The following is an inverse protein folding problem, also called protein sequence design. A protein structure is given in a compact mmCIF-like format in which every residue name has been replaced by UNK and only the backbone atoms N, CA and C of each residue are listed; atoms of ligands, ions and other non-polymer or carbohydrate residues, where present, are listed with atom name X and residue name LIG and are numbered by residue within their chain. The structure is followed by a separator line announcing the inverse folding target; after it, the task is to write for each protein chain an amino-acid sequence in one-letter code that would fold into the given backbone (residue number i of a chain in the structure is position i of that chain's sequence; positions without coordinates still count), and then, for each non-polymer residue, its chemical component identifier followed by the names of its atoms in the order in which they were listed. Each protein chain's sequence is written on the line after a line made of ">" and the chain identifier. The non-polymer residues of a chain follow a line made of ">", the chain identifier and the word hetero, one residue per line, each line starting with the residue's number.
data_IF_291355607644
#
_entry.id   IF_291355607644
#
_cell.length_a   1.000
_cell.length_b   1.000
_cell.length_c   1.000
_cell.angle_alpha   90.00
_cell.angle_beta   90.00
_cell.angle_gamma   90.00
#
_symmetry.space_group_name_H-M   'P 1'
#
loop_
_entity.id
_entity.type
_entity.pdbx_description
1 polymer ?
#
# COMPACT_ATOMS: atom_id res chain seq x y z
N UNK A 1 -2.14 -0.92 13.60
CA UNK A 1 -1.59 -1.08 14.38
C UNK A 1 -0.18 -1.08 14.65
N UNK A 2 0.71 -0.88 15.49
CA UNK A 2 2.12 -0.97 15.64
C UNK A 2 2.51 -2.48 15.20
N UNK A 3 3.34 -2.16 14.36
CA UNK A 3 3.92 -3.90 14.16
C UNK A 3 4.59 -4.29 15.11
N UNK A 4 4.65 -5.61 15.22
CA UNK A 4 4.83 -6.67 16.07
C UNK A 4 3.48 -6.78 17.29
N UNK A 5 2.67 -5.98 17.38
CA UNK A 5 1.64 -6.13 18.19
C UNK A 5 0.85 -7.56 18.19
N UNK A 6 0.50 -7.56 16.73
CA UNK A 6 -0.50 -8.76 16.63
C UNK A 6 0.68 -10.11 16.65
N UNK A 7 0.45 -10.75 17.16
CA UNK A 7 0.89 -12.51 17.54
C UNK A 7 -0.09 -13.40 17.29
N UNK A 8 -0.04 -14.20 16.74
CA UNK A 8 -0.28 -16.28 17.09
C UNK A 8 -0.74 -16.42 18.66
N UNK A 9 -1.42 -17.38 18.91
CA UNK A 9 -1.56 -17.63 20.16
C UNK A 9 -0.15 -18.61 21.12
N UNK A 10 0.78 -18.72 20.43
CA UNK A 10 2.04 -18.73 20.78
C UNK A 10 2.63 -17.67 20.88
N UNK A 11 2.27 -16.40 20.96
CA UNK A 11 2.92 -15.04 20.63
C UNK A 11 3.94 -15.10 19.73
N UNK A 12 4.28 -16.03 18.82
CA UNK A 12 4.87 -15.92 17.51
C UNK A 12 4.53 -14.98 16.28
N UNK A 13 5.06 -14.02 15.57
CA UNK A 13 4.61 -13.63 14.11
C UNK A 13 3.83 -14.05 13.37
N UNK A 14 3.25 -13.67 12.57
CA UNK A 14 2.34 -14.17 11.61
C UNK A 14 3.04 -14.08 10.57
N UNK A 15 3.54 -15.51 10.08
CA UNK A 15 3.49 -15.16 8.40
C UNK A 15 2.70 -15.79 7.15
N UNK A 16 1.34 -16.10 7.49
CA UNK A 16 0.71 -16.06 6.70
C UNK A 16 -0.70 -15.43 6.79
N UNK A 17 -1.33 -14.99 5.74
CA UNK A 17 -2.16 -13.80 5.65
C UNK A 17 -3.62 -13.81 6.72
N UNK A 18 -3.92 -14.73 5.64
CA UNK A 18 -5.58 -15.36 6.42
C UNK A 18 -5.96 -15.07 7.86
N UNK A 19 -4.92 -15.96 9.06
CA UNK A 19 -5.13 -16.09 10.47
C UNK A 19 -4.41 -14.46 10.50
N UNK A 20 -3.34 -13.85 10.14
CA UNK A 20 -3.36 -12.38 10.53
C UNK A 20 -4.62 -11.47 10.23
N UNK A 21 -5.14 -11.47 9.10
CA UNK A 21 -6.75 -10.59 8.74
C UNK A 21 -7.58 -11.23 9.85
N UNK A 22 -7.70 -12.43 10.29
CA UNK A 22 -8.66 -12.71 11.50
C UNK A 22 -8.58 -12.25 12.43
N UNK A 23 -7.29 -11.76 13.01
CA UNK A 23 -6.35 -11.50 14.47
C UNK A 23 -6.49 -9.91 14.18
N UNK A 24 -5.79 -9.66 12.88
CA UNK A 24 -6.75 -8.13 12.79
C UNK A 24 -8.34 -7.41 13.25
N UNK A 25 -8.85 -8.31 12.44
CA UNK A 25 -10.43 -8.18 12.72
C UNK A 25 -10.68 -8.04 14.18
N UNK A 26 -10.54 -9.35 14.40
CA UNK A 26 -10.93 -9.51 16.11
C UNK A 26 -10.21 -8.61 17.13
N UNK A 27 -9.39 -8.39 16.91
CA UNK A 27 -8.88 -6.64 17.92
C UNK A 27 -9.07 -5.37 17.59
N UNK A 28 -9.71 -5.45 16.30
CA UNK A 28 -10.09 -4.17 15.40
C UNK A 28 -11.26 -3.26 16.43
N UNK A 29 -10.84 -1.87 16.94
CA UNK A 29 -11.56 -1.07 17.79
C UNK A 29 -11.84 0.13 16.65
N UNK A 30 -13.21 0.89 16.89
CA UNK A 30 -13.29 1.95 16.01
C UNK A 30 -13.00 2.83 16.31
N UNK A 31 -11.84 3.08 17.86
CA UNK A 31 -11.14 4.12 18.10
C UNK A 31 -9.88 4.13 17.41
N UNK A 32 -9.57 3.13 16.83
CA UNK A 32 -8.43 3.16 16.10
C UNK A 32 -8.47 3.87 14.64
N UNK A 33 -9.88 3.90 14.39
CA UNK A 33 -10.23 5.34 13.37
C UNK A 33 -10.77 6.34 13.82
N UNK A 34 -10.37 7.27 14.96
CA UNK A 34 -10.35 8.24 15.01
C UNK A 34 -9.27 8.96 14.77
N UNK A 35 -9.82 9.76 14.05
CA UNK A 35 -8.41 10.65 12.98
C UNK A 35 -8.77 12.14 13.51
N UNK A 36 -7.58 11.95 15.03
CA UNK A 36 -6.87 13.77 15.00
C UNK A 36 -6.99 14.99 14.19
N UNK A 37 -7.70 15.23 14.41
CA UNK A 37 -7.38 16.71 13.14
C UNK A 37 -6.12 16.87 13.80
N UNK A 38 -5.12 17.54 13.33
CA UNK A 38 -3.82 17.85 13.84
C UNK A 38 -3.97 18.88 14.69
N UNK A 39 -3.23 19.37 15.94
CA UNK A 39 -3.59 20.73 16.15
C UNK A 39 -2.62 22.04 15.60
N UNK A 40 -3.08 22.85 15.38
CA UNK A 40 -2.05 23.80 14.40
C UNK A 40 -1.05 23.96 16.12
N UNK A 41 0.38 24.26 15.50
CA UNK A 41 1.22 24.58 16.92
C UNK A 41 0.99 26.02 17.44
N UNK A 42 0.73 25.73 18.90
CA UNK A 42 0.29 27.17 19.54
C UNK A 42 0.84 28.59 19.06
N UNK A 43 2.04 28.39 18.41
CA UNK A 43 3.26 29.57 18.07
C UNK A 43 3.78 28.94 16.96
N UNK A 44 4.01 29.74 15.89
CA UNK A 44 4.88 29.71 15.23
C UNK A 44 6.28 29.92 15.89
N UNK A 45 7.32 29.22 15.71
CA UNK A 45 9.03 29.64 16.16
C UNK A 45 9.49 29.75 14.47
N UNK A 46 9.37 31.08 14.85
CA UNK A 46 10.60 31.40 13.90
C UNK A 46 11.98 31.17 13.65
N UNK A 47 12.24 29.79 13.41
CA UNK A 47 13.54 29.83 13.15
C UNK A 47 13.93 29.65 12.05
N UNK A 48 15.28 30.91 11.98
CA UNK A 48 16.16 31.37 10.59
C UNK A 48 17.00 30.25 10.40
N UNK A 49 16.30 29.45 9.37
CA UNK A 49 16.89 28.64 8.67
C UNK A 49 17.73 29.38 7.65
N UNK A 50 18.97 28.55 7.91
CA UNK A 50 20.31 28.54 6.81
C UNK A 50 20.04 27.49 5.91
N UNK A 51 18.84 26.80 5.86
CA UNK A 51 18.77 25.71 4.31
C UNK A 51 18.87 26.60 3.37
N UNK A 52 19.64 26.79 2.70
CA UNK A 52 19.24 27.45 1.02
C UNK A 52 18.24 25.80 0.57
N UNK A 53 17.01 26.39 0.17
CA UNK A 53 16.28 25.61 -0.54
C UNK A 53 16.90 24.23 -1.52
N UNK A 54 16.85 23.17 -1.14
CA UNK A 54 17.66 22.49 -1.44
C UNK A 54 17.31 21.98 -2.94
N UNK A 55 17.77 22.41 -3.85
CA UNK A 55 17.29 22.41 -5.76
C UNK A 55 17.25 20.70 -5.87
N UNK A 56 16.17 20.52 -5.50
CA UNK A 56 15.75 18.69 -6.13
C UNK A 56 15.67 18.83 -7.82
N UNK A 57 16.71 18.34 -8.28
CA UNK A 57 16.62 18.14 -9.60
C UNK A 57 15.49 17.53 -10.34
N UNK A 58 14.64 17.71 -10.97
CA UNK A 58 13.73 16.77 -11.09
C UNK A 58 14.14 15.73 -12.33
N UNK A 59 14.50 14.60 -11.64
CA UNK A 59 15.21 13.72 -12.47
C UNK A 59 14.55 12.53 -13.33
N UNK A 60 13.06 12.38 -13.35
CA UNK A 60 11.93 11.92 -14.04
C UNK A 60 10.92 13.12 -14.66
N UNK A 61 10.36 12.82 -15.63
CA UNK A 61 9.46 13.57 -16.28
C UNK A 61 7.86 12.37 -15.83
N UNK A 62 7.82 12.62 -14.83
CA UNK A 62 6.69 12.36 -14.33
C UNK A 62 5.49 13.00 -14.52
N UNK A 63 4.13 12.61 -15.25
CA UNK A 63 3.49 12.98 -15.59
C UNK A 63 2.39 12.79 -14.22
N UNK A 64 2.34 14.50 -13.72
CA UNK A 64 1.64 15.42 -12.85
C UNK A 64 0.09 15.01 -12.95
N UNK A 65 -0.49 14.94 -14.06
CA UNK A 65 -1.55 14.51 -14.69
C UNK A 65 -2.33 12.73 -14.20
N UNK A 66 -1.25 11.87 -13.92
CA UNK A 66 -1.79 11.02 -13.55
C UNK A 66 -1.49 10.88 -12.53
N UNK A 67 -0.08 11.45 -12.15
CA UNK A 67 -0.05 11.32 -10.32
C UNK A 67 -0.13 13.25 -9.47
N UNK A 68 -1.01 13.79 -9.15
CA UNK A 68 -1.30 15.13 -9.20
C UNK A 68 -0.60 15.24 -7.36
N UNK A 69 -0.01 16.21 -6.87
CA UNK A 69 0.47 16.00 -6.12
C UNK A 69 -0.49 16.68 -4.81
N UNK A 70 0.02 16.15 -3.53
CA UNK A 70 -0.85 16.80 -1.87
C UNK A 70 -2.01 16.31 -1.37
N UNK A 71 -2.12 16.23 -0.43
CA UNK A 71 -3.20 15.90 0.11
C UNK A 71 -4.81 15.70 -0.44
N UNK A 72 -4.90 16.86 -1.01
CA UNK A 72 -6.19 16.99 -1.84
C UNK A 72 -6.29 16.23 -2.64
N UNK A 73 -5.59 16.19 -3.41
CA UNK A 73 -5.28 15.20 -4.54
C UNK A 73 -5.53 13.69 -4.34
N UNK A 74 -5.02 13.25 -2.95
CA UNK A 74 -5.15 12.09 -2.75
C UNK A 74 -6.77 11.56 -2.33
N UNK A 75 -7.13 12.53 -1.72
CA UNK A 75 -8.88 12.49 -0.77
C UNK A 75 -9.49 12.72 -2.19
N UNK A 76 -9.04 13.27 -2.61
CA UNK A 76 -10.21 13.14 -4.04
C UNK A 76 -10.11 12.16 -5.11
N UNK A 77 -9.00 11.53 -5.23
CA UNK A 77 -8.55 10.07 -5.71
C UNK A 77 -9.43 9.03 -4.91
N UNK A 78 -9.11 8.93 -3.36
CA UNK A 78 -10.22 8.07 -2.76
C UNK A 78 -11.34 7.99 -2.86
N UNK A 79 -11.92 9.06 -3.13
CA UNK A 79 -13.71 9.62 -3.51
C UNK A 79 -13.90 9.19 -3.97
N UNK A 80 -13.74 9.68 -5.51
CA UNK A 80 -13.92 8.73 -6.87
C UNK A 80 -13.86 7.78 -6.96
N UNK A 81 -12.90 6.79 -6.42
CA UNK A 81 -12.62 5.61 -6.16
C UNK A 81 -13.81 5.09 -5.79
N UNK A 82 -13.86 5.30 -4.07
CA UNK A 82 -15.12 4.87 -3.36
C UNK A 82 -16.68 4.83 -4.33
N UNK A 83 -16.74 6.34 -5.03
CA UNK A 83 -17.91 7.13 -5.12
C UNK A 83 -18.35 5.70 -6.66
N UNK A 84 -17.37 5.24 -7.53
CA UNK A 84 -17.49 4.77 -8.83
C UNK A 84 -17.16 3.72 -9.24
N UNK A 85 -16.28 3.06 -8.14
CA UNK A 85 -15.08 1.77 -8.91
C UNK A 85 -15.19 0.72 -8.01
N UNK A 86 -15.58 1.04 -6.36
CA UNK A 86 -14.90 0.38 -4.90
C UNK A 86 -15.95 -0.92 -5.83
N UNK A 87 -17.12 -0.89 -5.73
CA UNK A 87 -18.27 -1.92 -5.99
C UNK A 87 -18.02 -3.21 -6.57
N UNK A 88 -17.42 -3.15 -7.84
CA UNK A 88 -16.80 -3.48 -8.40
C UNK A 88 -15.34 -4.34 -8.62
N UNK A 89 -14.93 -3.63 -7.42
CA UNK A 89 -13.16 -4.01 -7.21
C UNK A 89 -12.73 -5.34 -7.18
N UNK A 90 -13.23 -6.56 -6.97
CA UNK A 90 -13.18 -7.49 -6.80
C UNK A 90 -13.21 -8.40 -8.54
N UNK A 91 -13.90 -7.77 -9.25
CA UNK A 91 -14.10 -7.97 -10.22
C UNK A 91 -13.35 -7.04 -11.58
N UNK A 92 -12.79 -5.98 -11.10
CA UNK A 92 -12.21 -5.49 -12.24
C UNK A 92 -10.58 -5.21 -11.89
N UNK A 93 -10.18 -5.64 -10.41
CA UNK A 93 -8.66 -5.72 -10.70
C UNK A 93 -7.48 -6.24 -11.19
N UNK A 94 -8.08 -7.61 -11.53
CA UNK A 94 -7.38 -8.26 -12.76
C UNK A 94 -7.40 -7.89 -13.98
N UNK A 95 -7.80 -7.15 -14.15
CA UNK A 95 -8.17 -6.77 -15.60
C UNK A 95 -7.15 -5.94 -16.05
N UNK A 96 -5.96 -5.54 -16.35
CA UNK A 96 -4.95 -4.59 -16.03
C UNK A 96 -5.33 -3.26 -17.34
N UNK A 97 -6.12 -3.39 -18.64
CA UNK A 97 -6.70 -2.39 -19.50
C UNK A 97 -8.16 -1.73 -18.69
N UNK A 98 -8.60 -1.83 -17.69
CA UNK A 98 -9.63 -1.28 -17.49
C UNK A 98 -9.36 0.12 -16.49
N UNK A 99 -9.23 0.71 -15.74
CA UNK A 99 -9.63 1.75 -14.95
C UNK A 99 -10.14 1.28 -13.46
N UNK A 100 -10.22 -0.08 -13.07
CA UNK A 100 -10.89 -0.62 -11.95
C UNK A 100 -10.18 -0.66 -10.51
N UNK A 101 -8.76 0.09 -10.11
CA UNK A 101 -7.92 0.52 -9.13
C UNK A 101 -8.16 1.48 -8.45
N UNK A 102 -7.82 1.50 -6.84
CA UNK A 102 -7.82 3.21 -6.79
C UNK A 102 -6.94 3.76 -6.80
N UNK A 103 -5.58 3.35 -7.21
CA UNK A 103 -4.35 4.05 -7.37
C UNK A 103 -3.48 4.84 -6.45
N UNK A 104 -3.93 4.36 -5.15
CA UNK A 104 -3.69 4.98 -4.03
C UNK A 104 -2.56 4.70 -3.56
N UNK A 105 -1.84 3.69 -3.84
CA UNK A 105 -0.62 3.07 -3.24
C UNK A 105 0.81 4.13 -3.00
N UNK A 106 0.64 5.13 -4.12
CA UNK A 106 1.55 6.12 -3.59
C UNK A 106 1.45 6.94 -2.81
N UNK A 107 -0.10 7.39 -2.38
CA UNK A 107 -0.12 8.40 -1.61
C UNK A 107 0.15 7.60 -0.40
N UNK A 108 -0.18 6.21 0.25
CA UNK A 108 -0.30 5.57 1.03
C UNK A 108 1.16 5.32 1.10
N UNK A 109 2.28 4.77 0.48
CA UNK A 109 3.52 5.09 0.75
C UNK A 109 4.54 5.95 1.77
N UNK A 110 4.00 7.40 0.81
CA UNK A 110 4.38 8.86 1.50
C UNK A 110 3.93 9.53 2.42
N UNK A 111 2.55 8.52 3.02
CA UNK A 111 1.98 9.13 4.29
C UNK A 111 0.99 10.02 3.87
N UNK A 112 0.91 10.57 2.75
CA UNK A 112 0.08 11.97 2.49
C UNK A 112 -1.38 11.53 2.70
N UNK A 113 -1.93 10.21 2.35
CA UNK A 113 -3.20 9.71 3.34
C UNK A 113 -3.13 8.44 4.02
N UNK A 114 -3.76 8.77 5.34
CA UNK A 114 -3.98 8.07 6.06
C UNK A 114 -4.83 6.48 5.51
N UNK A 115 -3.83 5.64 5.86
CA UNK A 115 -4.99 4.00 5.62
C UNK A 115 -5.84 3.85 6.93
N UNK A 116 -5.63 4.50 8.29
CA UNK A 116 -7.53 4.68 8.91
C UNK A 116 -8.23 5.47 8.15
N UNK A 117 -7.74 6.54 7.53
CA UNK A 117 -8.62 7.45 6.61
C UNK A 117 -9.45 5.97 5.57
N UNK A 118 -8.80 5.41 5.12
CA UNK A 118 -9.46 4.67 3.93
C UNK A 118 -10.03 3.33 4.16
N UNK A 119 -10.03 3.13 5.19
CA UNK A 119 -11.08 2.02 5.78
C UNK A 119 -12.13 2.57 6.42
N UNK A 120 -12.00 4.19 6.59
CA UNK A 120 -12.78 4.08 7.47
C UNK A 120 -13.80 4.81 6.60
N UNK A 121 -13.73 5.15 5.65
CA UNK A 121 -14.56 5.64 4.66
C UNK A 121 -15.42 4.48 3.92
N UNK A 122 -14.35 2.94 3.45
CA UNK A 122 -14.94 1.96 3.44
C UNK A 122 -15.98 1.37 3.95
N UNK A 123 -15.78 1.19 5.01
CA UNK A 123 -16.92 0.81 6.17
C UNK A 123 -17.85 1.70 6.49
N UNK A 124 -18.00 3.21 5.98
CA UNK A 124 -19.30 3.66 5.87
C UNK A 124 -20.22 3.00 4.98
N UNK A 125 -19.58 2.52 3.96
CA UNK A 125 -20.12 2.41 2.48
C UNK A 125 -20.83 1.02 2.88
N UNK A 126 -19.65 0.07 3.63
CA UNK A 126 -20.14 -1.31 4.10
C UNK A 126 -20.86 -1.52 5.36
N UNK A 127 -21.68 -0.83 5.52
CA UNK A 127 -22.11 -0.71 6.62
C UNK A 127 -21.22 -1.28 7.99
N UNK A 128 -20.49 -0.75 8.32
CA UNK A 128 -19.10 -1.36 9.05
C UNK A 128 -18.93 -2.72 8.98
N UNK A 129 -19.48 -3.52 8.46
CA UNK A 129 -18.99 -4.48 8.14
C UNK A 129 -17.48 -5.06 7.31
N UNK A 130 -16.83 -6.12 7.63
CA UNK A 130 -15.36 -6.21 7.35
C UNK A 130 -15.23 -7.40 6.17
N UNK A 131 -16.14 -8.25 6.49
CA UNK A 131 -16.26 -9.94 6.02
C UNK A 131 -17.61 -10.01 5.07
N UNK A 132 -18.86 -9.31 5.36
CA UNK A 132 -19.85 -9.33 4.56
C UNK A 132 -20.43 -8.15 4.00
N UNK A 133 -21.35 -8.22 3.22
CA UNK A 133 -22.12 -6.89 2.06
C UNK A 133 -20.89 -7.27 0.88
N UNK A 134 -20.56 -5.82 0.15
CA UNK A 134 -20.12 -5.37 -1.06
C UNK A 134 -18.79 -6.31 -1.00
N UNK A 135 -18.93 -7.47 -1.89
CA UNK A 135 -17.72 -8.30 -2.01
C UNK A 135 -16.46 -7.12 -2.55
N UNK A 136 -16.89 -6.31 -3.44
CA UNK A 136 -15.54 -5.35 -3.73
C UNK A 136 -15.29 -4.55 -2.77
N UNK A 137 -15.86 -3.72 -1.59
CA UNK A 137 -15.45 -3.28 -0.50
C UNK A 137 -14.94 -4.22 0.07
N UNK A 138 -15.02 -5.16 1.02
CA UNK A 138 -14.36 -6.22 1.65
C UNK A 138 -12.95 -6.71 0.64
N UNK A 139 -12.92 -6.81 -0.36
CA UNK A 139 -11.38 -7.20 -1.18
C UNK A 139 -11.02 -6.01 -1.22
N UNK A 140 -11.16 -4.82 -1.25
CA UNK A 140 -10.13 -3.26 -1.32
C UNK A 140 -9.68 -3.14 0.17
N UNK A 141 -10.37 -3.14 1.38
CA UNK A 141 -10.44 -3.44 2.61
C UNK A 141 -9.07 -4.10 2.73
N UNK A 142 -9.17 -5.54 2.59
CA UNK A 142 -8.31 -6.67 2.53
C UNK A 142 -6.68 -6.13 1.79
N UNK A 143 -6.75 -5.11 0.70
CA UNK A 143 -5.65 -4.95 0.36
C UNK A 143 -4.94 -3.77 1.16
N UNK A 144 -5.62 -2.44 2.07
CA UNK A 144 -5.15 -2.55 3.19
C UNK A 144 -4.85 -3.34 4.37
N UNK A 145 -5.37 -4.22 4.66
CA UNK A 145 -4.89 -5.22 5.56
C UNK A 145 -3.44 -5.63 5.36
N UNK A 146 -3.51 -6.34 3.92
CA UNK A 146 -2.25 -6.66 2.87
C UNK A 146 -0.73 -5.47 3.84
N UNK A 147 -1.18 -4.50 3.24
CA UNK A 147 -0.20 -3.82 3.78
C UNK A 147 0.53 -3.87 4.57
N UNK A 148 -0.55 -3.57 5.98
CA UNK A 148 -0.35 -3.83 7.36
C UNK A 148 0.40 -5.33 7.56
N UNK A 149 0.02 -6.45 7.13
CA UNK A 149 0.90 -7.47 7.22
C UNK A 149 2.29 -7.15 6.64
N UNK A 150 2.33 -6.79 5.84
CA UNK A 150 3.66 -7.23 5.39
C UNK A 150 4.84 -5.91 5.78
N UNK A 151 3.86 -5.09 6.78
CA UNK A 151 4.65 -4.43 7.66
C UNK A 151 5.33 -5.18 8.81
N UNK A 152 4.37 -5.74 9.19
CA UNK A 152 4.42 -6.58 10.68
C UNK A 152 5.99 -7.54 9.93
N UNK A 153 5.37 -7.92 9.16
CA UNK A 153 6.83 -9.07 8.23
C UNK A 153 7.71 -8.53 8.10
N UNK A 154 8.26 -7.54 7.31
CA UNK A 154 9.42 -6.59 7.71
C UNK A 154 9.77 -6.35 8.95
N UNK A 155 9.00 -6.45 10.18
CA UNK A 155 9.11 -5.39 11.81
C UNK A 155 9.82 -7.37 12.00
N UNK A 156 8.74 -8.25 11.87
CA UNK A 156 9.63 -9.36 12.14
C UNK A 156 10.47 -10.07 12.07
N UNK A 157 10.96 -10.12 10.58
CA UNK A 157 11.93 -10.76 9.93
C UNK A 157 12.63 -9.66 9.41
N UNK A 158 13.85 -8.75 9.78
CA UNK A 158 14.06 -8.18 9.49
C UNK A 158 15.41 -7.92 8.27
N UNK A 159 15.43 -9.46 8.20
CA UNK A 159 16.54 -9.90 7.42
C UNK A 159 15.74 -9.97 5.68
N UNK A 160 14.81 -9.86 5.03
CA UNK A 160 13.88 -9.39 4.25
C UNK A 160 14.81 -8.27 4.19
N UNK A 161 14.55 -6.87 4.65
CA UNK A 161 14.92 -5.79 4.06
C UNK A 161 16.20 -5.72 3.50
N UNK A 162 17.18 -6.80 3.76
CA UNK A 162 19.00 -7.00 3.79
C UNK A 162 18.69 -7.54 2.50
N UNK A 163 18.17 -7.96 1.70
CA UNK A 163 18.25 -8.91 0.61
C UNK A 163 18.28 -10.26 0.45
N UNK A 164 18.02 -10.31 1.93
CA UNK A 164 17.90 -11.86 2.15
C UNK A 164 16.31 -12.78 2.13
N UNK A 165 16.64 -13.69 1.81
CA UNK A 165 15.11 -14.38 1.14
C UNK A 165 14.35 -14.72 2.85
N UNK A 166 12.74 -14.58 2.65
CA UNK A 166 12.23 -14.90 4.18
C UNK A 166 12.57 -16.18 4.86
N UNK A 167 12.67 -17.34 3.90
CA UNK A 167 12.59 -18.93 4.05
C UNK A 167 14.14 -18.63 3.84
N UNK A 168 14.97 -18.64 5.12
CA UNK A 168 17.13 -18.64 4.44
C UNK A 168 18.01 -19.78 4.16
N UNK A 169 17.00 -21.44 4.40
CA UNK A 169 16.88 -22.50 3.54
C UNK A 169 16.91 -21.94 2.18
N UNK A 170 16.17 -21.18 1.06
CA UNK A 170 16.50 -21.05 0.15
C UNK A 170 17.63 -19.87 -0.33
N UNK A 171 18.11 -19.27 0.48
CA UNK A 171 19.52 -18.34 0.33
C UNK A 171 20.51 -19.22 -0.71
N UNK A 172 20.81 -20.87 -0.95
CA UNK A 172 21.44 -21.07 -1.89
C UNK A 172 21.05 -21.62 -3.16
N UNK A 173 20.03 -21.16 -3.11
CA UNK A 173 19.16 -21.54 -4.73
C UNK A 173 20.20 -20.96 -5.86
N UNK A 174 20.68 -21.47 -6.51
CA UNK A 174 21.50 -20.80 -7.84
C UNK A 174 20.15 -20.23 -8.90
N UNK A 175 20.34 -18.84 -9.12
CA UNK A 175 19.80 -18.07 -9.88
C UNK A 175 20.27 -18.18 -11.16
N UNK A 176 19.58 -18.24 -12.39
CA UNK A 176 19.88 -17.78 -13.56
C UNK A 176 20.47 -16.46 -14.15
N UNK A 177 21.57 -16.48 -14.44
CA UNK A 177 21.91 -14.66 -14.87
C UNK A 177 21.99 -14.59 -16.42
N UNK A 178 21.83 -14.12 -17.20
CA UNK A 178 21.37 -14.05 -18.21
C UNK A 178 21.66 -12.59 -18.79
N UNK A 179 22.16 -11.89 -19.07
CA UNK A 179 22.41 -10.09 -19.42
C UNK A 179 21.47 -9.90 -20.51
N UNK A 180 21.33 -10.50 -21.49
CA UNK A 180 20.51 -10.13 -22.80
C UNK A 180 18.99 -10.31 -22.45
N UNK A 181 18.07 -11.39 -21.49
CA UNK A 181 17.13 -11.86 -21.32
C UNK A 181 17.21 -10.54 -20.28
N UNK A 182 17.75 -10.14 -19.30
CA UNK A 182 17.32 -9.03 -18.46
C UNK A 182 17.12 -7.53 -19.07
N UNK A 183 17.89 -7.53 -20.22
CA UNK A 183 17.97 -6.71 -20.86
C UNK A 183 16.72 -6.52 -21.77
N UNK A 184 16.50 -7.60 -22.40
CA UNK A 184 15.39 -7.89 -22.94
C UNK A 184 13.99 -7.43 -22.28
N UNK A 185 13.57 -8.10 -20.96
CA UNK A 185 12.64 -7.87 -19.90
C UNK A 185 13.13 -6.39 -19.52
N UNK A 186 14.38 -5.43 -19.17
CA UNK A 186 14.20 -4.09 -18.57
C UNK A 186 13.59 -3.00 -19.78
N UNK A 187 13.44 -3.43 -21.08
CA UNK A 187 13.45 -2.74 -22.41
C UNK A 187 11.50 -3.47 -23.13
N UNK A 188 10.70 -4.30 -22.48
CA UNK A 188 9.83 -4.90 -22.95
C UNK A 188 10.01 -5.66 -24.14
N UNK A 189 10.78 -6.45 -24.45
CA UNK A 189 11.38 -7.28 -26.13
C UNK A 189 11.44 -8.57 -25.46
N UNK A 190 10.70 -9.35 -24.45
CA UNK A 190 10.76 -10.44 -23.59
C UNK A 190 9.93 -11.35 -24.91
N UNK A 191 9.22 -10.48 -25.79
CA UNK A 191 8.93 -11.81 -26.22
C UNK A 191 7.27 -12.08 -26.14
N UNK A 192 6.87 -12.11 -24.66
CA UNK A 192 5.57 -12.06 -23.84
C UNK A 192 4.82 -10.69 -23.72
N UNK A 193 3.61 -10.36 -24.74
CA UNK A 193 3.21 -8.86 -25.01
C UNK A 193 2.49 -8.56 -23.60
N UNK A 194 2.52 -9.26 -22.74
CA UNK A 194 1.36 -8.99 -21.35
C UNK A 194 2.70 -8.27 -20.05
N UNK A 195 3.91 -8.80 -20.37
CA UNK A 195 4.94 -8.57 -19.66
C UNK A 195 5.80 -7.28 -20.16
N UNK A 196 5.79 -7.34 -21.69
CA UNK A 196 6.47 -6.09 -22.44
C UNK A 196 5.59 -5.00 -22.68
N UNK A 197 4.20 -4.66 -22.54
CA UNK A 197 3.09 -4.21 -21.79
C UNK A 197 3.52 -3.72 -20.66
N UNK A 198 3.56 -4.13 -19.66
CA UNK A 198 4.07 -3.57 -18.36
C UNK A 198 5.48 -3.04 -18.58
N UNK A 199 6.18 -3.40 -18.93
CA UNK A 199 7.64 -2.74 -18.71
C UNK A 199 7.62 -1.28 -19.63
N UNK A 200 6.97 -1.05 -20.63
CA UNK A 200 6.57 -0.04 -21.60
C UNK A 200 5.93 1.20 -20.81
#
# INVERSE_FOLDING_TARGET
>A
YEPGFLKTGQGKPFSVFTPFKRRWIENFSMDFLDLQSPQAPAKATSIKSNLSLLQFKKSHNVDMKLWPAGEAAAHNRLKTFLDNKVMQYSELRNIPILDGTSRISAYLALGIISPRRCILEALKLNQFEFSSGNNGICKWIDEIVWREFYRNIMYSFPHVSKNRPFNLSTEAISWRHNDDEFEAWKTGNTGFPLIDAAMR
#
